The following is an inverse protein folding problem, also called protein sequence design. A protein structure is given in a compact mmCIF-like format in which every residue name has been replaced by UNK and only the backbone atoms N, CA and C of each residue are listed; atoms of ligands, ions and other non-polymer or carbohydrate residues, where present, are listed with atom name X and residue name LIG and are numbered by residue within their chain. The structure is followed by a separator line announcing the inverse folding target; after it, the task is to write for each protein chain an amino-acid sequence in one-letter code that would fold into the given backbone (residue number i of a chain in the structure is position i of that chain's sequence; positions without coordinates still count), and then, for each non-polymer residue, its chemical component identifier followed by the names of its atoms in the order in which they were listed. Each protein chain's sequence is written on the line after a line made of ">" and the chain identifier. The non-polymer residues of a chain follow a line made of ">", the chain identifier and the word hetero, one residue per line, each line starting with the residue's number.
data_IF_271314470011
#
_entry.id   IF_271314470011
#
_cell.length_a   1.000
_cell.length_b   1.000
_cell.length_c   1.000
_cell.angle_alpha   90.00
_cell.angle_beta   90.00
_cell.angle_gamma   90.00
#
_symmetry.space_group_name_H-M   'P 1'
#
loop_
_entity.id
_entity.type
_entity.pdbx_description
1 polymer ?
#
# COMPACT_ATOMS: atom_id res chain seq x y z
N UNK A 1 21.05 -9.66 58.28
CA UNK A 1 19.81 -10.81 58.75
C UNK A 1 19.80 -11.68 57.05
N UNK A 2 19.26 -12.81 57.54
CA UNK A 2 19.30 -14.05 56.77
C UNK A 2 17.98 -14.30 55.40
N UNK A 3 18.17 -15.49 55.00
CA UNK A 3 16.99 -16.26 54.48
C UNK A 3 17.00 -15.55 52.64
N UNK A 4 16.91 -16.65 51.54
CA UNK A 4 16.78 -18.31 52.02
C UNK A 4 16.74 -18.89 50.74
N UNK A 5 17.62 -19.84 51.19
CA UNK A 5 17.66 -20.95 50.06
C UNK A 5 16.86 -22.67 49.80
N UNK A 6 16.64 -23.19 49.13
CA UNK A 6 15.96 -24.80 49.26
C UNK A 6 15.45 -25.01 47.64
N UNK A 7 16.72 -25.91 47.26
CA UNK A 7 16.61 -27.27 47.57
C UNK A 7 15.34 -28.03 47.59
N UNK A 8 16.06 -29.48 46.15
CA UNK A 8 15.76 -30.77 45.99
C UNK A 8 16.52 -31.06 45.10
N UNK A 9 17.42 -32.43 45.32
CA UNK A 9 17.35 -33.25 44.21
C UNK A 9 16.29 -34.57 44.19
N UNK A 10 16.39 -35.47 43.19
CA UNK A 10 15.37 -36.98 43.51
C UNK A 10 15.48 -37.39 42.01
N UNK A 11 16.60 -38.31 41.25
CA UNK A 11 15.70 -38.97 40.27
C UNK A 11 14.81 -40.80 40.67
N UNK A 12 15.01 -41.54 39.57
CA UNK A 12 14.21 -42.92 40.18
C UNK A 12 13.95 -43.56 38.65
N UNK A 13 13.93 -45.00 38.44
CA UNK A 13 14.80 -45.55 37.52
C UNK A 13 13.83 -46.70 37.04
N UNK A 14 14.14 -47.73 35.71
CA UNK A 14 13.60 -48.42 35.68
C UNK A 14 13.49 -50.13 36.19
N UNK A 15 12.62 -51.19 36.41
CA UNK A 15 13.06 -52.36 35.12
C UNK A 15 11.50 -52.62 34.72
N UNK A 16 11.03 -53.72 34.24
CA UNK A 16 11.80 -55.43 33.87
C UNK A 16 11.74 -56.03 32.71
N UNK A 17 11.65 -57.03 32.37
CA UNK A 17 11.25 -58.28 31.50
C UNK A 17 10.71 -58.86 32.09
N UNK A 18 10.50 -60.63 31.89
CA UNK A 18 11.31 -61.35 30.97
C UNK A 18 10.65 -62.60 30.14
N UNK A 19 10.68 -63.25 29.57
CA UNK A 19 10.87 -64.72 29.21
C UNK A 19 9.95 -65.02 27.85
N UNK A 20 10.44 -66.05 27.18
CA UNK A 20 9.97 -67.33 25.95
C UNK A 20 10.35 -68.68 26.06
N UNK A 21 10.26 -69.45 25.24
CA UNK A 21 10.11 -69.80 24.00
C UNK A 21 8.81 -71.07 23.92
N UNK A 22 8.56 -71.96 23.03
CA UNK A 22 9.42 -72.31 21.58
C UNK A 22 8.64 -72.75 20.50
N UNK A 23 9.32 -73.12 19.34
CA UNK A 23 9.07 -74.68 18.74
C UNK A 23 8.06 -74.34 17.63
N UNK A 24 8.08 -74.66 16.20
CA UNK A 24 7.36 -74.77 15.23
C UNK A 24 6.63 -76.51 14.71
N UNK A 25 6.11 -76.45 13.47
CA UNK A 25 6.89 -76.55 12.11
C UNK A 25 6.03 -76.06 11.38
N UNK A 26 6.37 -76.17 9.60
CA UNK A 26 5.67 -76.09 8.25
C UNK A 26 4.02 -76.18 8.39
N UNK A 27 3.49 -74.95 6.88
CA UNK A 27 3.68 -75.26 5.46
C UNK A 27 3.75 -74.43 4.67
N UNK A 28 4.03 -74.57 3.64
CA UNK A 28 3.80 -74.35 2.16
C UNK A 28 3.42 -72.37 1.36
N UNK A 29 3.60 -72.13 0.37
CA UNK A 29 3.78 -70.73 -0.12
C UNK A 29 2.53 -70.33 -1.48
N UNK A 30 1.71 -69.32 -1.28
CA UNK A 30 1.05 -68.69 -2.30
C UNK A 30 1.12 -67.44 -2.28
N UNK A 31 1.61 -67.02 -3.56
CA UNK A 31 1.75 -64.86 -3.68
C UNK A 31 0.14 -64.66 -3.98
N UNK A 32 0.04 -63.64 -3.63
CA UNK A 32 -1.62 -63.37 -4.56
C UNK A 32 -1.98 -61.62 -3.63
N UNK A 33 -1.27 -60.46 -4.06
CA UNK A 33 -1.16 -59.85 -3.76
C UNK A 33 -0.98 -58.48 -5.06
N UNK A 34 -2.23 -57.45 -5.55
CA UNK A 34 -1.83 -56.98 -6.28
C UNK A 34 -0.98 -55.84 -5.66
N UNK A 35 -0.40 -55.16 -6.66
CA UNK A 35 0.74 -54.01 -6.75
C UNK A 35 -0.37 -52.80 -6.92
N UNK A 36 -0.40 -51.61 -5.46
CA UNK A 36 -1.49 -51.19 -5.23
C UNK A 36 -1.34 -49.18 -6.25
N UNK A 37 -1.55 -49.53 -7.40
CA UNK A 37 -1.54 -48.03 -8.23
C UNK A 37 -2.66 -47.60 -7.58
N UNK A 38 -3.55 -47.97 -6.58
CA UNK A 38 -4.09 -46.45 -6.23
C UNK A 38 -3.83 -45.54 -5.33
N UNK A 39 -2.56 -45.79 -4.17
CA UNK A 39 -1.87 -45.24 -3.09
C UNK A 39 -0.92 -44.20 -4.03
N UNK A 40 -0.58 -44.87 -4.76
CA UNK A 40 0.24 -43.70 -5.99
C UNK A 40 -0.60 -42.40 -6.57
N UNK A 41 -2.40 -42.78 -6.83
CA UNK A 41 -3.34 -42.08 -7.63
C UNK A 41 -3.73 -40.53 -6.25
N UNK A 42 -3.93 -41.87 -5.06
CA UNK A 42 -4.41 -40.54 -3.52
C UNK A 42 -2.65 -39.58 -3.50
N UNK A 43 -1.62 -40.26 -3.75
CA UNK A 43 -0.73 -39.33 -2.90
C UNK A 43 -1.08 -37.93 -3.82
N UNK A 44 -0.84 -38.38 -5.41
CA UNK A 44 -0.64 -37.29 -6.63
C UNK A 44 -2.21 -36.17 -6.14
N UNK A 45 -3.43 -36.93 -5.93
CA UNK A 45 -4.50 -36.11 -5.26
C UNK A 45 -4.17 -35.08 -4.30
N UNK A 46 -3.76 -35.72 -3.15
CA UNK A 46 -3.13 -35.00 -1.76
C UNK A 46 -2.40 -33.93 -2.26
N UNK A 47 -1.54 -34.12 -2.98
CA UNK A 47 -0.05 -32.95 -3.54
C UNK A 47 -0.80 -32.21 -4.24
N UNK A 48 -1.73 -32.43 -5.39
CA UNK A 48 -2.53 -31.37 -5.73
C UNK A 48 -3.62 -30.59 -5.36
N UNK A 49 -3.98 -31.15 -4.01
CA UNK A 49 -4.82 -30.73 -3.37
C UNK A 49 -4.65 -29.63 -2.32
N UNK A 50 -3.26 -29.87 -1.91
CA UNK A 50 -2.23 -28.98 -1.21
C UNK A 50 -1.65 -27.86 -1.58
N UNK A 51 -1.26 -27.90 -3.13
CA UNK A 51 -1.12 -26.66 -4.10
C UNK A 51 -1.75 -25.94 -4.46
N UNK A 52 -3.30 -26.35 -5.07
CA UNK A 52 -4.19 -25.58 -5.22
C UNK A 52 -4.99 -24.92 -3.58
N UNK A 53 -4.83 -25.38 -2.74
CA UNK A 53 -4.61 -24.68 -1.95
C UNK A 53 -3.81 -23.68 -1.08
N UNK A 54 -2.50 -24.00 -1.73
CA UNK A 54 -1.73 -23.20 -1.54
C UNK A 54 -1.45 -21.27 -2.22
N UNK A 55 -2.03 -22.17 -3.82
CA UNK A 55 -2.18 -21.29 -4.80
C UNK A 55 -3.19 -20.04 -4.27
N UNK A 56 -4.82 -20.64 -4.03
CA UNK A 56 -5.76 -20.05 -3.49
C UNK A 56 -5.72 -19.52 -1.64
N UNK A 57 -4.38 -19.60 -1.09
CA UNK A 57 -3.85 -18.97 -0.02
C UNK A 57 -3.09 -18.00 -0.19
N UNK A 58 -2.00 -17.78 -1.46
CA UNK A 58 -1.06 -16.60 -1.75
C UNK A 58 -2.04 -15.64 -2.44
N UNK A 59 -3.39 -15.73 -3.46
CA UNK A 59 -4.21 -15.24 -3.66
C UNK A 59 -5.27 -14.20 -2.84
N UNK A 60 -4.66 -14.91 -1.37
CA UNK A 60 -5.44 -14.26 -0.27
C UNK A 60 -4.45 -13.52 0.53
N UNK A 61 -4.23 -12.63 0.10
CA UNK A 61 -2.73 -11.17 0.92
C UNK A 61 -2.93 -11.71 2.21
N UNK A 62 -1.90 -10.83 3.29
CA UNK A 62 -1.43 -11.36 4.30
C UNK A 62 -3.14 -10.92 5.39
N UNK A 63 -3.53 -11.40 6.28
CA UNK A 63 -4.35 -10.66 7.07
C UNK A 63 -3.86 -9.81 7.98
N UNK A 64 -4.77 -8.97 7.68
CA UNK A 64 -4.71 -7.38 8.33
C UNK A 64 -4.18 -7.71 9.76
N UNK A 65 -3.05 -6.74 10.12
CA UNK A 65 -2.48 -7.28 11.69
C UNK A 65 -4.09 -5.98 12.49
N UNK A 66 -4.41 -6.67 13.40
CA UNK A 66 -5.30 -6.61 14.34
C UNK A 66 -5.19 -5.08 15.39
N UNK A 67 -3.72 -5.29 15.78
CA UNK A 67 -3.28 -4.43 16.58
C UNK A 67 -3.63 -2.88 16.11
N UNK A 68 -3.78 -2.02 14.75
CA UNK A 68 -4.41 -1.12 14.36
C UNK A 68 -5.47 -1.24 13.88
N UNK A 69 -6.50 -0.44 14.78
CA UNK A 69 -8.07 -0.71 14.29
C UNK A 69 -8.34 -0.80 13.09
N UNK A 70 -9.35 -1.24 12.44
CA UNK A 70 -9.47 -1.81 11.18
C UNK A 70 -9.96 -0.65 9.73
N UNK A 71 -8.58 0.13 9.40
CA UNK A 71 -8.64 0.74 8.08
C UNK A 71 -9.36 0.76 6.75
N UNK A 72 -9.91 0.96 6.33
CA UNK A 72 -10.43 0.48 4.90
C UNK A 72 -8.91 0.83 4.07
N UNK A 73 -8.33 0.21 3.24
CA UNK A 73 -7.62 1.17 2.43
C UNK A 73 -8.10 0.34 0.71
N UNK A 74 -8.34 1.24 0.07
CA UNK A 74 -8.38 1.48 -1.27
C UNK A 74 -7.42 1.90 -1.90
N UNK A 75 -7.10 1.98 -3.27
CA UNK A 75 -5.71 1.92 -4.23
C UNK A 75 -4.48 0.70 -3.93
N UNK A 76 -3.49 1.29 -4.31
CA UNK A 76 -2.67 0.23 -4.58
C UNK A 76 -1.39 -0.03 -3.61
N UNK A 77 -1.11 -1.65 -2.50
CA UNK A 77 -0.06 -1.40 -1.70
C UNK A 77 1.28 -1.01 -1.98
N UNK A 78 2.08 -0.48 -1.37
CA UNK A 78 3.59 -0.50 -1.11
C UNK A 78 3.80 -1.54 -1.84
N UNK A 79 4.65 -1.22 -2.97
CA UNK A 79 5.71 -2.11 -4.06
C UNK A 79 4.69 -2.79 -4.77
N UNK A 80 3.38 -2.68 -4.34
CA UNK A 80 2.48 -3.43 -5.51
C UNK A 80 2.43 -3.53 -7.08
N UNK A 81 1.91 -4.72 -7.64
CA UNK A 81 2.12 -4.48 -9.38
C UNK A 81 0.66 -3.73 -9.57
N UNK A 82 1.13 -2.67 -10.36
CA UNK A 82 0.11 -1.50 -10.84
C UNK A 82 -0.58 -2.56 -12.05
N UNK A 83 0.23 -2.90 -12.90
CA UNK A 83 -0.64 -3.67 -13.88
C UNK A 83 -1.55 -4.87 -13.71
N UNK A 84 -1.32 -5.34 -12.41
CA UNK A 84 -2.23 -6.20 -12.02
C UNK A 84 -3.53 -5.45 -11.24
N UNK A 85 -3.47 -4.13 -9.96
CA UNK A 85 -4.33 -3.59 -9.39
C UNK A 85 -4.87 -2.67 -10.40
N UNK A 86 -4.69 -2.55 -11.45
CA UNK A 86 -5.35 -1.95 -12.61
C UNK A 86 -6.54 -3.24 -13.45
N UNK A 87 -5.99 -3.99 -13.42
CA UNK A 87 -6.76 -5.09 -14.35
C UNK A 87 -8.47 -5.45 -13.09
N UNK A 88 -7.28 -5.62 -11.43
CA UNK A 88 -8.74 -5.95 -10.66
C UNK A 88 -9.59 -5.57 -10.61
N UNK A 89 -9.44 -3.70 -10.61
CA UNK A 89 -10.27 -2.37 -10.13
C UNK A 89 -11.41 -2.68 -11.89
N UNK A 90 -10.50 -2.96 -12.91
CA UNK A 90 -11.81 -3.24 -13.64
C UNK A 90 -12.52 -3.79 -13.93
N UNK A 91 -11.78 -5.41 -13.25
CA UNK A 91 -12.85 -6.39 -13.11
C UNK A 91 -13.82 -6.18 -12.48
N UNK A 92 -13.58 -5.24 -11.10
CA UNK A 92 -14.67 -5.39 -9.94
C UNK A 92 -15.62 -4.14 -10.40
N UNK A 93 -15.17 -3.49 -11.15
CA UNK A 93 -15.73 -2.50 -11.81
C UNK A 93 -17.06 -2.67 -12.86
N UNK A 94 -16.53 -3.85 -13.64
CA UNK A 94 -17.35 -4.64 -14.41
C UNK A 94 -18.60 -5.66 -13.74
N UNK A 95 -18.06 -5.48 -12.44
CA UNK A 95 -19.16 -6.83 -11.65
C UNK A 95 -20.11 -5.91 -10.78
N UNK A 96 -20.22 -4.81 -10.56
CA UNK A 96 -20.78 -4.58 -9.49
C UNK A 96 -22.55 -4.34 -10.24
N UNK A 97 -22.88 -4.64 -9.54
CA UNK A 97 -24.44 -4.54 -9.89
C UNK A 97 -25.30 -3.19 -10.15
N UNK A 98 -26.29 -3.47 -11.19
CA UNK A 98 -26.75 -2.37 -11.75
C UNK A 98 -27.17 -1.43 -11.05
N UNK A 99 -27.95 -1.40 -10.01
CA UNK A 99 -28.76 -0.64 -9.17
C UNK A 99 -27.70 -1.10 -7.72
N UNK A 100 -27.24 0.06 -7.49
CA UNK A 100 -26.18 0.18 -6.27
C UNK A 100 -26.48 1.96 -5.57
N UNK A 101 -27.90 1.80 -5.28
CA UNK A 101 -28.05 3.02 -4.41
C UNK A 101 -27.61 3.00 -2.98
N UNK A 102 -27.55 4.48 -2.20
CA UNK A 102 -27.56 5.76 -3.13
C UNK A 102 -25.77 6.13 -3.73
N UNK A 103 -25.28 4.93 -4.51
CA UNK A 103 -23.95 5.30 -4.96
C UNK A 103 -22.91 4.46 -4.28
N UNK A 104 -22.29 4.14 -4.98
CA UNK A 104 -20.63 2.80 -5.16
C UNK A 104 -19.45 4.76 -4.93
N UNK A 105 -18.78 3.94 -3.76
CA UNK A 105 -17.33 5.21 -3.64
C UNK A 105 -16.67 4.86 -4.68
N UNK A 106 -15.24 5.35 -5.39
CA UNK A 106 -14.77 4.98 -5.96
C UNK A 106 -13.43 5.51 -6.23
N UNK A 107 -12.23 5.56 -6.09
CA UNK A 107 -11.25 6.01 -5.92
C UNK A 107 -10.79 5.69 -8.02
N UNK A 108 -10.83 7.27 -8.49
CA UNK A 108 -10.51 7.34 -9.85
C UNK A 108 -9.10 7.90 -9.85
N UNK A 109 -8.31 7.09 -10.61
CA UNK A 109 -6.69 7.37 -10.79
C UNK A 109 -6.59 7.78 -12.23
N UNK A 110 -5.76 9.22 -12.54
CA UNK A 110 -5.79 9.68 -13.80
C UNK A 110 -4.71 8.93 -14.59
N UNK A 111 -4.35 9.14 -15.85
CA UNK A 111 -3.15 8.88 -16.81
C UNK A 111 -1.94 10.40 -16.56
N UNK A 112 -2.43 11.04 -16.21
CA UNK A 112 -0.87 12.41 -16.02
C UNK A 112 -1.79 13.48 -14.89
N UNK A 113 -0.93 13.93 -14.29
CA UNK A 113 -1.73 15.47 -13.80
C UNK A 113 -2.49 16.21 -14.46
N UNK A 114 -3.47 16.42 -13.63
CA UNK A 114 -4.45 17.97 -14.10
C UNK A 114 -4.41 18.79 -13.40
N UNK A 115 -4.77 20.13 -14.13
CA UNK A 115 -5.06 21.19 -13.54
C UNK A 115 -6.59 21.42 -13.09
N UNK A 116 -7.07 22.04 -12.43
CA UNK A 116 -8.01 22.41 -11.55
C UNK A 116 -9.08 22.17 -12.64
N UNK A 117 -9.09 22.81 -13.89
CA UNK A 117 -10.41 23.39 -15.09
C UNK A 117 -10.20 21.81 -16.08
N UNK A 118 -9.55 21.14 -15.99
CA UNK A 118 -9.09 19.80 -16.71
C UNK A 118 -10.25 18.79 -16.02
N UNK A 119 -9.79 18.96 -14.48
CA UNK A 119 -10.15 17.95 -13.56
C UNK A 119 -11.83 18.30 -13.40
N UNK A 120 -12.64 18.62 -13.77
CA UNK A 120 -13.76 19.19 -14.28
C UNK A 120 -14.28 19.24 -15.39
N UNK A 121 -13.85 18.78 -16.23
CA UNK A 121 -14.34 18.41 -17.72
C UNK A 121 -14.13 16.61 -17.89
N UNK A 122 -13.11 16.43 -16.97
CA UNK A 122 -12.77 14.70 -16.82
C UNK A 122 -13.97 13.83 -15.82
N UNK A 123 -14.21 14.90 -14.98
CA UNK A 123 -15.11 13.87 -14.02
C UNK A 123 -16.75 14.71 -14.43
N UNK A 124 -17.04 16.22 -15.38
CA UNK A 124 -18.27 16.34 -15.15
C UNK A 124 -19.04 16.15 -14.28
N UNK A 125 -20.31 15.94 -14.26
CA UNK A 125 -21.54 15.67 -12.76
C UNK A 125 -21.08 14.70 -11.97
N UNK A 126 -20.10 13.56 -11.62
CA UNK A 126 -19.83 13.08 -10.89
C UNK A 126 -19.47 13.80 -9.46
N UNK A 127 -20.11 13.46 -8.72
CA UNK A 127 -20.19 13.75 -7.52
C UNK A 127 -18.45 13.45 -6.79
N UNK A 128 -18.11 14.46 -6.64
CA UNK A 128 -16.62 14.60 -6.26
C UNK A 128 -17.00 14.85 -4.31
N UNK A 129 -15.88 13.90 -3.62
CA UNK A 129 -15.41 14.72 -2.66
C UNK A 129 -14.07 14.97 -1.36
N UNK A 130 -12.81 14.30 -2.00
CA UNK A 130 -12.10 14.73 -2.38
C UNK A 130 -10.76 14.68 -3.26
N UNK A 131 -9.94 15.57 -3.84
CA UNK A 131 -8.92 14.89 -4.65
C UNK A 131 -7.62 14.62 -4.00
N UNK A 132 -6.96 13.93 -4.44
CA UNK A 132 -5.24 13.67 -4.52
C UNK A 132 -4.47 14.18 -5.65
N UNK A 133 -3.42 15.77 -5.28
CA UNK A 133 -2.69 15.67 -5.26
C UNK A 133 -0.64 16.13 -5.34
N UNK A 134 -0.08 16.51 -6.23
CA UNK A 134 1.21 16.53 -5.35
C UNK A 134 2.07 17.36 -6.65
N UNK A 135 3.13 17.66 -6.56
CA UNK A 135 3.78 18.71 -7.49
C UNK A 135 4.84 17.23 -8.14
N UNK A 136 4.73 17.34 -9.25
CA UNK A 136 5.49 16.82 -9.82
C UNK A 136 6.73 17.58 -10.26
N UNK A 137 7.62 17.04 -9.33
CA UNK A 137 9.47 17.43 -9.38
C UNK A 137 10.38 16.25 -9.69
N UNK A 138 11.00 16.27 -10.75
CA UNK A 138 11.80 15.37 -11.50
C UNK A 138 12.92 15.04 -10.42
N UNK A 139 13.10 13.92 -9.77
CA UNK A 139 14.43 13.30 -9.30
C UNK A 139 13.97 14.04 -7.94
N UNK A 140 13.29 14.55 -7.27
CA UNK A 140 12.11 14.55 -5.97
C UNK A 140 10.83 13.93 -5.63
N UNK A 141 11.11 13.53 -4.17
CA UNK A 141 9.59 13.31 -3.39
C UNK A 141 8.90 14.80 -2.89
N UNK A 142 7.55 14.77 -3.33
CA UNK A 142 6.86 16.00 -2.25
C UNK A 142 5.67 15.62 -2.37
N UNK A 143 5.10 16.57 -1.44
CA UNK A 143 4.02 16.32 -0.42
C UNK A 143 2.65 16.03 -0.96
N UNK A 144 1.81 14.33 -0.47
CA UNK A 144 1.10 14.04 -1.25
C UNK A 144 -0.56 14.50 -0.45
N UNK A 145 -0.83 15.71 -1.09
CA UNK A 145 -2.00 16.71 -0.42
C UNK A 145 -3.33 16.26 -0.79
N UNK A 146 -4.01 15.69 0.33
CA UNK A 146 -5.50 15.83 -0.10
C UNK A 146 -6.30 16.70 0.27
N UNK A 147 -6.97 17.18 -0.63
CA UNK A 147 -7.78 18.79 -0.70
C UNK A 147 -9.48 18.09 -1.34
N UNK A 148 -10.28 18.94 -0.04
CA UNK A 148 -11.66 18.41 0.12
C UNK A 148 -12.53 19.45 -1.23
N UNK A 149 -12.94 18.68 -2.18
CA UNK A 149 -13.77 19.47 -3.08
C UNK A 149 -14.92 18.59 -3.42
N UNK A 150 -15.70 19.43 -3.10
CA UNK A 150 -17.34 19.32 -3.60
C UNK A 150 -18.25 19.98 -5.00
N UNK A 151 -17.12 21.09 -5.36
CA UNK A 151 -17.18 22.00 -6.68
C UNK A 151 -16.07 21.68 -7.24
N UNK A 152 -16.18 21.93 -8.26
CA UNK A 152 -15.03 21.79 -9.43
C UNK A 152 -15.60 22.67 -10.19
N UNK A 153 -14.26 23.83 -10.88
CA UNK A 153 -13.06 23.71 -10.23
C UNK A 153 -12.31 24.27 -8.78
N UNK A 154 -13.76 25.21 -8.14
CA UNK A 154 -13.25 26.52 -7.08
C UNK A 154 -12.69 25.71 -5.76
N UNK A 155 -13.26 24.63 -5.80
CA UNK A 155 -12.79 24.47 -4.18
C UNK A 155 -11.36 23.60 -4.58
N UNK A 156 -10.97 22.96 -5.48
CA UNK A 156 -9.11 22.59 -5.65
C UNK A 156 -8.80 23.95 -6.22
N UNK A 157 -9.18 25.18 -6.81
CA UNK A 157 -7.99 26.38 -6.56
C UNK A 157 -7.70 26.98 -5.09
N UNK A 158 -9.28 27.14 -4.14
CA UNK A 158 -8.91 27.23 -3.15
C UNK A 158 -8.01 26.48 -2.25
N UNK A 159 -8.22 24.90 -2.16
CA UNK A 159 -7.74 24.55 -1.88
C UNK A 159 -5.93 24.53 -2.37
N UNK A 160 -5.09 24.87 -3.36
CA UNK A 160 -4.07 24.89 -4.11
C UNK A 160 -3.68 26.30 -2.94
N UNK A 161 -4.46 27.29 -3.23
CA UNK A 161 -4.09 28.39 -2.50
C UNK A 161 -3.63 28.39 -1.34
N UNK A 162 -4.14 27.39 -0.54
CA UNK A 162 -3.93 27.40 1.10
C UNK A 162 -2.87 26.65 1.08
N UNK A 163 -2.72 25.79 0.55
CA UNK A 163 -1.27 24.62 0.31
C UNK A 163 0.39 25.61 -0.16
N UNK A 164 -0.32 26.40 -1.12
CA UNK A 164 0.47 27.39 -1.57
C UNK A 164 1.20 28.23 -0.26
N UNK A 165 0.10 28.58 0.86
CA UNK A 165 0.40 29.52 1.80
C UNK A 165 1.01 28.58 2.59
N UNK A 166 0.52 27.30 3.06
CA UNK A 166 1.29 26.43 4.00
C UNK A 166 2.66 26.45 3.62
N UNK A 167 3.27 26.00 2.27
CA UNK A 167 4.12 25.69 1.83
C UNK A 167 5.71 26.70 1.38
N UNK A 168 4.84 27.96 1.92
CA UNK A 168 5.71 29.02 2.20
C UNK A 168 6.19 29.16 3.30
N UNK A 169 5.06 29.21 3.93
CA UNK A 169 5.83 29.26 5.79
C UNK A 169 6.49 28.14 5.99
N UNK A 170 6.57 26.69 5.24
CA UNK A 170 7.30 25.70 5.68
C UNK A 170 8.96 26.14 4.61
N UNK A 171 9.08 26.08 4.14
CA UNK A 171 10.29 27.15 3.14
C UNK A 171 10.76 28.36 4.01
N UNK A 172 10.00 29.20 4.60
CA UNK A 172 10.26 30.13 5.58
C UNK A 172 11.04 29.61 6.84
N UNK A 173 10.23 28.42 7.50
CA UNK A 173 10.94 28.04 8.59
C UNK A 173 11.88 26.70 8.19
N UNK A 174 12.25 26.53 7.06
CA UNK A 174 13.59 25.45 6.41
C UNK A 174 14.39 26.43 6.67
N UNK A 175 14.40 27.79 6.23
CA UNK A 175 15.25 28.70 5.62
C UNK A 175 16.15 29.50 6.74
N UNK A 176 14.86 29.45 7.92
CA UNK A 176 15.19 30.13 9.35
C UNK A 176 15.68 28.73 10.72
N UNK A 177 15.77 27.29 10.30
CA UNK A 177 16.43 26.19 11.07
C UNK A 177 17.90 26.13 9.64
N UNK A 178 18.55 26.52 8.67
CA UNK A 178 19.58 26.32 8.03
C UNK A 178 20.48 27.96 8.58
N UNK A 179 19.85 28.78 8.64
CA UNK A 179 20.44 30.29 9.40
C UNK A 179 20.78 29.82 10.60
N UNK A 180 20.55 28.78 11.55
CA UNK A 180 20.79 28.87 12.76
C UNK A 180 22.17 28.05 13.12
N UNK A 181 21.73 27.74 12.25
CA UNK A 181 23.45 26.34 12.14
C UNK A 181 24.52 27.34 11.69
N UNK A 182 25.38 26.52 12.16
CA UNK A 182 27.42 27.34 12.04
C UNK A 182 27.83 25.78 11.74
N UNK A 183 28.42 25.98 10.33
CA UNK A 183 29.47 25.08 9.87
C UNK A 183 30.56 24.62 10.28
N UNK A 184 30.95 25.08 11.83
CA UNK A 184 31.60 24.15 12.85
C UNK A 184 32.35 22.67 12.96
N UNK A 185 31.11 22.26 12.14
CA UNK A 185 31.23 20.74 12.28
C UNK A 185 30.58 19.74 10.85
N UNK A 186 31.33 18.54 10.66
CA UNK A 186 30.44 18.02 9.51
C UNK A 186 28.82 17.44 9.42
N UNK A 187 28.22 17.37 10.85
CA UNK A 187 27.00 17.01 10.71
C UNK A 187 26.03 18.20 10.79
N UNK A 188 26.56 19.42 11.63
CA UNK A 188 25.86 20.33 11.04
C UNK A 188 25.87 20.68 9.57
N UNK A 189 26.64 21.09 8.88
CA UNK A 189 27.14 21.19 7.55
C UNK A 189 26.40 20.44 6.73
N UNK A 190 25.73 18.96 6.88
CA UNK A 190 24.68 18.17 6.51
C UNK A 190 23.27 18.55 6.96
N UNK A 191 23.13 18.44 7.90
CA UNK A 191 21.92 18.86 8.38
C UNK A 191 21.59 20.30 7.84
N UNK A 192 22.15 20.72 7.57
CA UNK A 192 21.78 22.68 6.96
C UNK A 192 21.46 22.19 5.34
N UNK A 193 22.56 21.38 4.85
CA UNK A 193 22.15 21.12 3.54
C UNK A 193 20.79 20.31 3.35
N UNK A 194 20.08 19.73 4.34
CA UNK A 194 18.97 19.12 4.78
C UNK A 194 18.05 20.34 4.86
N UNK A 195 18.24 21.15 5.67
CA UNK A 195 17.08 22.47 5.35
C UNK A 195 17.57 23.20 4.08
N UNK A 196 18.37 23.19 3.81
CA UNK A 196 18.42 24.23 2.41
C UNK A 196 17.57 23.46 1.25
N UNK A 197 17.68 21.80 0.74
CA UNK A 197 17.06 21.07 0.58
C UNK A 197 15.15 21.48 0.45
N UNK A 198 15.22 21.30 2.25
CA UNK A 198 13.64 20.79 2.24
C UNK A 198 13.32 22.72 1.96
N UNK A 199 13.64 23.60 2.24
CA UNK A 199 13.38 24.94 1.97
C UNK A 199 13.17 25.23 0.21
N UNK A 200 14.31 24.81 -0.46
CA UNK A 200 14.15 24.69 -1.92
C UNK A 200 13.10 23.93 -2.87
N UNK A 201 12.38 22.32 -1.81
CA UNK A 201 11.21 21.70 -2.64
C UNK A 201 9.89 22.62 -2.07
N UNK A 202 9.69 22.95 -0.97
CA UNK A 202 8.65 23.99 -0.22
C UNK A 202 8.71 24.98 -1.23
N UNK A 203 9.21 25.75 -1.54
CA UNK A 203 9.16 26.89 -2.24
C UNK A 203 9.14 26.66 -3.73
N UNK A 204 9.37 25.45 -4.55
CA UNK A 204 8.67 25.11 -5.36
C UNK A 204 7.60 24.49 -5.52
N UNK A 205 7.25 23.52 -4.53
CA UNK A 205 5.51 23.42 -4.23
C UNK A 205 4.76 24.71 -4.33
N UNK A 206 5.01 25.65 -3.35
CA UNK A 206 3.97 26.87 -3.00
C UNK A 206 4.17 27.72 -4.38
N UNK A 207 5.40 27.83 -5.19
CA UNK A 207 4.74 28.25 -6.77
C UNK A 207 3.76 27.83 -7.45
N UNK A 208 4.01 26.66 -7.60
CA UNK A 208 3.29 25.73 -8.58
C UNK A 208 1.87 25.87 -7.85
N UNK A 209 1.57 25.17 -6.91
CA UNK A 209 0.43 25.14 -6.19
C UNK A 209 -0.54 26.82 -6.73
N UNK A 210 0.66 27.91 -6.19
CA UNK A 210 0.15 29.25 -6.56
C UNK A 210 -0.29 29.44 -8.10
N UNK A 211 0.14 28.49 -9.08
CA UNK A 211 0.17 28.80 -10.51
C UNK A 211 -1.03 27.79 -10.97
N UNK A 212 -1.60 27.17 -10.38
CA UNK A 212 -2.89 26.95 -10.51
C UNK A 212 -2.80 25.14 -11.10
N UNK A 213 -1.14 24.49 -10.78
CA UNK A 213 -0.15 23.75 -11.84
C UNK A 213 -1.07 22.50 -11.76
N UNK A 214 -0.80 21.92 -12.83
CA UNK A 214 -1.27 20.51 -13.36
C UNK A 214 -0.64 19.52 -12.21
N UNK A 215 -1.26 19.52 -11.40
CA UNK A 215 -0.96 18.70 -9.73
C UNK A 215 -1.89 17.61 -9.05
N UNK A 216 -3.10 17.67 -9.45
CA UNK A 216 -4.16 16.19 -9.21
C UNK A 216 -3.79 15.17 -10.04
N UNK A 217 -3.92 14.10 -9.48
CA UNK A 217 -3.61 12.52 -9.86
C UNK A 217 -4.81 11.66 -9.66
N UNK A 218 -5.83 12.08 -8.58
CA UNK A 218 -6.43 10.99 -8.54
C UNK A 218 -7.80 12.01 -8.06
N UNK A 219 -8.84 11.21 -7.49
CA UNK A 219 -9.94 12.07 -7.17
C UNK A 219 -10.58 10.73 -6.24
N UNK A 220 -11.74 10.76 -4.97
CA UNK A 220 -12.40 10.08 -4.60
C UNK A 220 -14.17 10.71 -4.84
N UNK A 221 -14.45 9.53 -5.48
CA UNK A 221 -16.03 9.91 -6.31
C UNK A 221 -17.37 9.47 -5.54
N UNK A 222 -18.53 9.20 -5.66
CA UNK A 222 -19.54 8.85 -5.16
C UNK A 222 -20.64 8.78 -6.59
N UNK A 223 -20.88 7.54 -7.26
CA UNK A 223 -21.58 7.56 -8.19
C UNK A 223 -22.32 6.26 -8.17
N UNK A 224 -23.60 6.33 -9.41
CA UNK A 224 -24.09 4.91 -9.74
C UNK A 224 -22.95 4.16 -10.24
N UNK A 225 -23.16 2.67 -10.47
CA UNK A 225 -22.52 1.75 -11.15
C UNK A 225 -22.45 2.42 -12.59
N UNK A 226 -23.60 2.91 -13.54
CA UNK A 226 -23.76 3.17 -14.82
C UNK A 226 -22.86 3.99 -14.77
N UNK A 227 -22.93 5.39 -14.17
CA UNK A 227 -21.65 6.78 -14.41
C UNK A 227 -20.19 6.20 -13.67
N UNK A 228 -19.92 5.58 -13.29
CA UNK A 228 -18.57 4.87 -12.78
C UNK A 228 -18.10 4.22 -14.16
N UNK A 229 -18.39 3.13 -15.07
CA UNK A 229 -17.90 2.47 -16.09
C UNK A 229 -17.92 4.08 -17.25
N UNK A 230 -18.68 4.65 -17.67
CA UNK A 230 -18.81 5.22 -18.28
C UNK A 230 -17.35 6.72 -17.91
N UNK A 231 -17.43 6.52 -16.55
CA UNK A 231 -15.92 7.69 -16.24
C UNK A 231 -15.22 6.82 -16.26
N UNK A 232 -14.61 5.11 -16.28
CA UNK A 232 -13.46 4.52 -16.92
C UNK A 232 -13.91 4.65 -18.48
N UNK A 233 -14.40 5.14 -19.10
CA UNK A 233 -14.18 4.73 -20.89
C UNK A 233 -13.48 6.37 -20.87
N UNK A 234 -13.54 7.40 -20.05
CA UNK A 234 -12.84 8.64 -20.17
C UNK A 234 -11.43 8.87 -21.01
N UNK A 235 -11.21 9.80 -21.66
CA UNK A 235 -9.53 10.49 -21.61
C UNK A 235 -9.39 10.79 -20.48
N UNK A 236 -7.98 10.41 -20.25
CA UNK A 236 -7.35 11.09 -18.78
C UNK A 236 -7.67 10.22 -17.63
N UNK A 237 -8.83 9.03 -17.50
CA UNK A 237 -9.09 8.19 -16.70
C UNK A 237 -7.98 7.01 -16.79
N UNK A 238 -7.52 6.54 -15.52
CA UNK A 238 -5.98 5.41 -15.84
C UNK A 238 -7.26 4.23 -15.34
N UNK A 239 -7.90 4.72 -14.15
CA UNK A 239 -8.66 3.40 -13.49
C UNK A 239 -9.67 3.90 -12.64
N UNK A 240 -10.73 3.35 -12.65
CA UNK A 240 -12.13 3.52 -11.40
C UNK A 240 -12.03 2.02 -10.53
N UNK A 241 -12.06 2.51 -9.44
CA UNK A 241 -11.27 1.63 -8.73
C UNK A 241 -12.29 1.81 -7.73
N UNK A 242 -13.56 0.48 -7.98
CA UNK A 242 -14.70 0.97 -6.63
C UNK A 242 -14.86 0.08 -5.43
N UNK A 243 -14.90 0.70 -4.67
CA UNK A 243 -15.02 0.57 -3.07
C UNK A 243 -16.03 0.62 -2.51
N UNK A 244 -17.46 -0.16 -2.86
CA UNK A 244 -18.34 -0.68 -1.99
C UNK A 244 -18.31 -0.58 -0.77
N UNK A 245 -17.14 -1.45 0.33
CA UNK A 245 -16.94 -1.42 1.72
C UNK A 245 -16.38 -0.22 2.71
N UNK A 246 -16.71 0.97 1.57
CA UNK A 246 -16.46 2.36 2.28
C UNK A 246 -17.43 2.82 2.81
N UNK A 247 -17.87 2.74 4.19
CA UNK A 247 -18.69 3.13 4.32
C UNK A 247 -18.24 4.60 5.07
N UNK A 248 -17.35 5.54 5.44
CA UNK A 248 -16.42 6.05 6.03
C UNK A 248 -15.35 6.64 5.86
N UNK A 249 -15.67 7.75 4.68
CA UNK A 249 -14.54 8.52 4.69
C UNK A 249 -13.17 9.13 5.12
N UNK A 250 -13.79 8.70 6.21
CA UNK A 250 -13.13 9.53 7.58
C UNK A 250 -12.13 8.48 8.10
N UNK A 251 -12.25 7.08 7.72
CA UNK A 251 -11.99 6.26 8.17
C UNK A 251 -11.33 5.22 7.11
N UNK A 252 -11.20 5.91 6.23
CA UNK A 252 -10.21 5.51 4.61
C UNK A 252 -8.91 5.85 4.43
N UNK A 253 -7.86 4.97 4.06
CA UNK A 253 -6.98 5.15 3.57
C UNK A 253 -7.03 5.05 1.81
N UNK A 254 -6.72 6.04 1.10
CA UNK A 254 -6.90 5.79 -0.40
C UNK A 254 -5.39 6.05 -0.75
N UNK A 255 -4.85 5.06 -1.52
CA UNK A 255 -3.21 5.39 -1.98
C UNK A 255 -2.97 5.05 -3.20
N UNK A 256 -3.80 5.85 -4.60
CA UNK A 256 -3.57 5.94 -5.84
C UNK A 256 -2.26 5.54 -6.18
N UNK A 257 -2.28 5.05 -7.11
CA UNK A 257 -0.98 5.24 -7.98
C UNK A 257 -0.60 6.17 -9.28
N UNK A 258 0.59 6.58 -8.44
CA UNK A 258 1.04 7.75 -9.65
C UNK A 258 1.53 7.60 -10.59
N UNK A 259 0.73 8.78 -11.31
CA UNK A 259 1.24 8.21 -13.35
C UNK A 259 2.27 8.24 -13.69
N UNK A 260 3.44 8.05 -12.82
CA UNK A 260 4.87 7.56 -13.57
C UNK A 260 5.33 6.33 -12.77
N UNK A 261 4.18 5.51 -12.19
CA UNK A 261 4.34 3.90 -11.55
C UNK A 261 3.34 3.28 -12.59
N UNK A 262 4.81 2.61 -13.24
CA UNK A 262 3.77 2.11 -14.59
C UNK A 262 3.97 0.65 -14.15
N UNK A 263 5.17 0.33 -13.27
CA UNK A 263 5.05 -1.57 -13.02
C UNK A 263 4.65 -2.06 -11.77
N UNK A 264 4.83 -1.21 -11.00
CA UNK A 264 5.23 -1.29 -9.29
C UNK A 264 4.92 0.20 -8.31
N UNK A 265 4.45 0.22 -7.51
CA UNK A 265 3.98 1.12 -6.84
C UNK A 265 5.38 1.95 -5.59
N UNK A 266 6.34 2.16 -6.20
CA UNK A 266 7.15 2.68 -5.77
C UNK A 266 7.37 4.35 -5.22
N UNK A 267 7.68 5.11 -3.98
CA UNK A 267 8.27 6.45 -3.80
C UNK A 267 8.61 6.52 -4.97
N UNK A 268 8.64 7.93 -5.63
CA UNK A 268 9.85 8.39 -6.48
C UNK A 268 11.34 8.46 -5.69
N UNK A 269 12.54 8.57 -6.49
CA UNK A 269 13.25 8.89 -5.77
C UNK A 269 13.91 10.30 -5.18
N UNK A 270 14.63 10.14 -4.40
CA UNK A 270 15.27 11.42 -4.11
C UNK A 270 16.61 11.38 -4.54
N UNK A 271 17.14 12.39 -5.46
CA UNK A 271 18.81 12.02 -5.47
C UNK A 271 19.40 13.17 -4.93
N UNK A 272 19.09 14.28 -4.30
CA UNK A 272 19.98 15.25 -3.92
C UNK A 272 20.22 15.58 -2.69
N UNK A 273 19.96 14.40 -2.00
CA UNK A 273 20.52 14.39 -0.70
C UNK A 273 22.15 12.92 -0.37
N UNK A 274 22.11 12.10 -1.69
CA UNK A 274 23.15 11.40 -1.86
C UNK A 274 22.24 10.26 -0.96
N UNK A 275 23.26 8.81 -1.22
CA UNK A 275 23.12 8.16 -0.15
C UNK A 275 23.92 8.09 1.27
N UNK A 276 23.13 8.13 2.25
CA UNK A 276 23.50 8.04 3.99
C UNK A 276 24.67 7.63 4.02
N UNK A 277 25.88 8.52 4.01
CA UNK A 277 27.15 7.52 4.77
C UNK A 277 26.69 6.15 5.96
N UNK A 278 26.64 5.32 5.71
CA UNK A 278 26.92 4.32 6.98
C UNK A 278 27.54 4.81 7.76
N UNK A 279 26.82 4.72 9.22
CA UNK A 279 27.86 5.10 10.53
C UNK A 279 28.85 3.73 10.81
N UNK A 280 29.67 3.98 10.67
CA UNK A 280 31.08 3.70 11.13
C UNK A 280 30.99 3.42 13.21
N UNK A 281 30.25 1.89 13.17
CA UNK A 281 29.80 1.96 14.50
C UNK A 281 31.21 1.87 15.03
N UNK A 282 31.74 1.55 16.28
CA UNK A 282 32.80 2.06 16.91
C UNK A 282 33.33 -0.08 17.17
N UNK A 283 35.03 -0.47 17.00
CA UNK A 283 35.03 -2.07 17.04
C UNK A 283 35.41 -1.70 18.38
#
# INVERSE_FOLDING_TARGET
>A
MPSSATDRTGPGASPAGPGAPPAGPEERPAPGGRRPRGLTVTALLCVGAVLVAAALIRDRGPAPDRTVGEVTRVGVADGGSIPDYLRAAATELAALPAAAEPGTWALVSFTGYLPPDRLAEVLGDVGVSLVVGRVPLPGRQTELVRMTAMRLPDDVAAAMTEVAARKEREAADQRARSAALTDADPDRAHLRRVYDSGAQVADAEARAYRAGCACVHAAVVRAVPAALRDLATRAGVRAVDPAPEVSRLDRTVFTPPLPEQRDLARPPADDLLGPLSPSVGPS
#
